data_IF_811209402524
#
_entry.id   IF_811209402524
#
_cell.length_a   1.000
_cell.length_b   1.000
_cell.length_c   1.000
_cell.angle_alpha   90.00
_cell.angle_beta   90.00
_cell.angle_gamma   90.00
#
_symmetry.space_group_name_H-M   'P 1'
#
loop_
_entity.id
_entity.type
_entity.pdbx_description
1 polymer ?
#
# COMPACT_ATOMS: atom_id res chain seq x y z
N UNK A 1 6.26 -9.24 16.49
CA UNK A 1 5.29 -8.79 15.82
C UNK A 1 4.53 -9.09 14.70
N UNK A 2 3.21 -9.09 14.60
CA UNK A 2 2.21 -8.94 13.63
C UNK A 2 0.79 -7.67 12.88
N UNK A 3 0.96 -8.12 11.99
CA UNK A 3 -0.14 -7.12 11.30
C UNK A 3 -1.49 -8.02 11.93
N UNK A 4 -2.73 -6.68 12.41
CA UNK A 4 -3.68 -7.49 12.45
C UNK A 4 -4.49 -6.69 11.29
N UNK A 5 -5.65 -6.62 10.77
CA UNK A 5 -6.65 -6.29 9.66
C UNK A 5 -7.37 -6.78 8.99
N UNK A 6 -9.00 -5.99 8.70
CA UNK A 6 -9.65 -7.14 8.34
C UNK A 6 -9.05 -7.53 6.56
N UNK A 7 -9.68 -8.12 5.91
CA UNK A 7 -9.78 -8.61 4.42
C UNK A 7 -10.42 -7.23 4.03
N UNK A 8 -9.68 -6.80 2.95
CA UNK A 8 -10.09 -5.27 2.28
C UNK A 8 -8.97 -4.67 1.46
N UNK A 9 -9.41 -3.56 0.77
CA UNK A 9 -8.60 -3.12 -0.52
C UNK A 9 -7.37 -2.00 0.86
N UNK A 10 -7.79 -1.26 1.20
CA UNK A 10 -7.09 -0.45 2.22
C UNK A 10 -6.36 -1.25 3.39
N UNK A 11 -5.54 -1.89 3.56
CA UNK A 11 -4.57 -2.51 4.67
C UNK A 11 -4.85 -1.87 5.84
N UNK A 12 -5.36 -1.76 6.93
CA UNK A 12 -5.08 -1.28 8.47
C UNK A 12 -3.16 -0.84 8.88
N UNK A 13 -2.74 -0.27 8.80
CA UNK A 13 -1.71 0.26 9.46
C UNK A 13 -0.41 0.14 8.59
N UNK A 14 -0.81 -0.29 7.23
CA UNK A 14 0.52 -0.24 5.69
C UNK A 14 0.52 0.92 5.00
N UNK A 15 1.37 2.05 5.90
CA UNK A 15 2.03 2.91 4.70
C UNK A 15 2.36 2.47 3.50
N UNK A 16 1.43 3.29 2.25
CA UNK A 16 1.74 2.63 0.79
C UNK A 16 1.09 1.69 0.98
N UNK A 17 0.17 0.56 1.97
CA UNK A 17 -0.04 -0.63 1.21
C UNK A 17 1.18 -1.41 1.91
N UNK A 18 2.37 -1.03 2.36
CA UNK A 18 3.83 -2.61 2.44
C UNK A 18 4.36 -1.93 3.67
N UNK A 19 4.77 -0.31 4.27
CA UNK A 19 5.44 -0.12 5.46
C UNK A 19 4.63 -0.68 6.26
N UNK A 20 5.12 -1.19 7.65
CA UNK A 20 4.56 -1.53 8.65
C UNK A 20 4.38 0.09 9.91
N UNK A 21 3.23 0.77 9.75
CA UNK A 21 3.57 2.08 10.56
C UNK A 21 4.35 2.51 12.18
N UNK A 22 4.37 0.85 12.27
CA UNK A 22 4.84 0.91 14.18
C UNK A 22 6.27 0.24 14.17
N UNK A 23 6.90 -0.05 12.78
CA UNK A 23 8.34 -0.40 12.96
C UNK A 23 8.26 -0.31 11.40
N UNK A 24 9.29 0.56 10.64
CA UNK A 24 9.28 1.38 8.90
C UNK A 24 10.11 -0.04 8.28
N UNK A 25 10.80 -0.46 9.01
CA UNK A 25 11.99 -1.83 8.85
C UNK A 25 11.18 -2.74 8.05
N UNK A 26 10.06 -2.91 8.58
CA UNK A 26 8.94 -4.03 8.39
C UNK A 26 8.31 -3.99 7.13
N UNK A 27 8.30 -5.07 6.16
CA UNK A 27 7.30 -4.36 5.02
C UNK A 27 6.37 -6.28 5.23
N UNK A 28 5.54 -5.72 4.45
CA UNK A 28 4.51 -6.81 4.33
C UNK A 28 4.00 -6.64 3.18
N UNK A 29 3.56 -7.73 2.08
CA UNK A 29 3.32 -7.94 0.52
C UNK A 29 2.10 -8.79 0.16
N UNK A 30 1.11 -8.32 -0.26
CA UNK A 30 -0.12 -8.52 -0.99
C UNK A 30 -1.11 -8.99 0.24
N UNK A 31 -0.99 -8.25 1.32
CA UNK A 31 -1.99 -8.12 2.36
C UNK A 31 -3.45 -7.97 2.44
N UNK A 32 -3.48 -7.05 1.37
CA UNK A 32 -4.89 -6.34 0.32
C UNK A 32 -5.69 -7.54 -0.03
N UNK A 33 -7.17 -7.42 0.08
CA UNK A 33 -8.10 -8.99 -0.64
C UNK A 33 -7.65 -8.00 -2.11
N UNK A 34 -7.92 -9.23 -2.96
CA UNK A 34 -7.53 -8.83 -4.41
C UNK A 34 -8.19 -9.20 -5.44
N UNK A 35 -8.40 -7.98 -6.19
CA UNK A 35 -8.96 -7.98 -7.35
C UNK A 35 -7.85 -8.42 -8.60
N UNK A 36 -6.76 -7.47 -8.30
CA UNK A 36 -5.31 -7.67 -8.54
C UNK A 36 -4.39 -8.26 -7.97
N UNK A 37 -3.45 -9.51 -8.38
CA UNK A 37 -2.69 -10.11 -7.92
C UNK A 37 -1.22 -9.77 -8.16
N UNK A 38 -0.69 -10.75 -9.38
CA UNK A 38 0.80 -10.91 -9.15
C UNK A 38 1.61 -9.77 -9.82
N UNK A 39 0.85 -8.85 -10.65
CA UNK A 39 1.58 -7.85 -11.04
C UNK A 39 1.25 -6.56 -9.85
N UNK A 40 0.53 -6.56 -8.77
CA UNK A 40 0.49 -5.84 -7.50
C UNK A 40 1.35 -5.99 -6.68
N UNK A 41 1.30 -7.45 -6.73
CA UNK A 41 2.60 -7.98 -5.53
C UNK A 41 4.24 -7.14 -6.39
N UNK A 42 4.38 -7.41 -7.68
CA UNK A 42 5.58 -6.75 -7.97
C UNK A 42 5.94 -5.29 -7.72
N UNK A 43 4.77 -4.68 -8.15
CA UNK A 43 4.55 -3.22 -8.11
C UNK A 43 4.75 -2.68 -6.19
N UNK A 44 4.47 -3.82 -5.32
CA UNK A 44 4.59 -3.79 -3.92
C UNK A 44 5.94 -3.62 -3.72
N UNK A 45 6.30 -4.96 -4.78
CA UNK A 45 7.96 -5.69 -3.75
C UNK A 45 9.33 -4.29 -4.68
N UNK A 46 8.92 -3.97 -6.00
CA UNK A 46 9.72 -3.10 -6.31
C UNK A 46 9.69 -1.68 -5.84
N UNK A 47 8.58 -1.19 -5.01
CA UNK A 47 8.65 0.12 -4.35
C UNK A 47 9.39 -0.20 -2.75
N UNK A 48 8.86 -1.63 -2.66
CA UNK A 48 9.38 -1.88 -0.95
C UNK A 48 11.01 -1.90 -1.15
N UNK A 49 11.70 -2.36 -1.95
CA UNK A 49 13.03 -2.52 -2.85
C UNK A 49 13.66 -1.02 -2.82
N UNK A 50 13.31 -0.09 -3.08
CA UNK A 50 13.58 1.07 -3.74
C UNK A 50 13.59 1.50 -2.24
N UNK A 51 12.55 1.59 -1.12
CA UNK A 51 12.83 2.16 0.01
C UNK A 51 14.08 1.73 0.64
N UNK A 52 14.20 0.15 0.54
CA UNK A 52 15.59 -0.66 1.29
C UNK A 52 16.77 -0.29 0.64
N UNK A 53 16.83 -0.11 -0.66
CA UNK A 53 18.15 1.12 -0.81
C UNK A 53 18.24 1.85 -0.68
N UNK A 54 16.88 2.83 -0.53
CA UNK A 54 17.11 3.91 0.09
C UNK A 54 17.60 5.34 -1.29
N UNK A 55 16.30 4.75 -2.24
CA UNK A 55 15.88 5.46 -3.71
C UNK A 55 14.79 6.44 -3.11
N UNK A 56 13.49 5.30 -2.46
CA UNK A 56 12.44 6.18 -1.90
C UNK A 56 12.56 6.39 -0.32
N UNK A 57 12.63 7.79 0.13
CA UNK A 57 12.73 7.93 1.37
C UNK A 57 11.41 7.84 2.03
N UNK A 58 11.07 7.59 3.18
CA UNK A 58 10.26 7.07 4.03
C UNK A 58 9.61 8.33 4.85
N UNK A 59 8.71 9.19 4.88
CA UNK A 59 8.21 9.96 5.71
C UNK A 59 8.96 9.60 6.96
N UNK A 60 9.58 10.87 8.21
CA UNK A 60 10.60 10.89 9.19
C UNK A 60 9.04 10.55 10.38
N UNK A 61 7.78 11.07 10.26
CA UNK A 61 6.79 11.15 10.97
C UNK A 61 5.64 9.98 10.88
N UNK A 62 5.61 9.44 12.12
CA UNK A 62 4.53 7.98 12.29
C UNK A 62 3.33 8.90 12.05
N UNK A 63 2.99 10.54 12.43
CA UNK A 63 1.67 10.53 11.57
C UNK A 63 1.21 10.86 10.45
N UNK A 64 2.15 11.01 10.20
CA UNK A 64 2.11 10.96 8.08
C UNK A 64 2.19 9.28 7.61
N UNK A 65 2.77 8.17 8.13
CA UNK A 65 2.17 7.60 7.52
C UNK A 65 0.88 7.02 8.17
N UNK A 66 0.44 7.47 9.19
CA UNK A 66 -1.24 7.14 9.67
C UNK A 66 -1.89 7.81 9.04
N UNK A 67 -1.45 8.80 8.30
CA UNK A 67 -2.37 9.97 7.83
C UNK A 67 -2.79 8.87 6.22
N UNK A 68 -1.56 8.87 5.08
CA UNK A 68 -1.70 8.18 4.52
C UNK A 68 -2.53 6.96 4.00
N UNK A 69 -2.72 5.84 5.60
CA UNK A 69 -3.37 4.71 5.63
C UNK A 69 -4.95 5.05 5.73
N UNK A 70 -5.33 6.13 6.42
CA UNK A 70 -6.29 6.51 6.95
C UNK A 70 -7.15 7.17 5.44
N UNK A 71 -5.99 8.46 4.62
CA UNK A 71 -6.56 8.71 3.18
C UNK A 71 -7.27 7.51 2.24
N UNK A 72 -6.13 6.35 2.62
CA UNK A 72 -6.68 5.14 2.08
C UNK A 72 -7.80 4.22 2.07
N UNK A 73 -8.16 4.33 3.58
CA UNK A 73 -9.55 4.02 4.06
C UNK A 73 -10.86 4.27 3.51
N UNK A 74 -10.49 5.48 3.72
CA UNK A 74 -11.53 6.81 3.79
C UNK A 74 -12.16 6.77 2.27
N UNK A 75 -11.03 6.55 0.95
CA UNK A 75 -10.73 6.73 -0.21
C UNK A 75 -11.45 4.97 -0.59
N UNK A 76 -11.28 4.16 0.00
CA UNK A 76 -11.92 2.65 0.01
C UNK A 76 -13.13 2.39 0.24
N UNK A 77 -13.33 2.80 1.29
CA UNK A 77 -14.97 3.43 2.23
C UNK A 77 -15.97 4.29 1.20
N UNK A 78 -15.46 5.18 0.26
CA UNK A 78 -16.65 6.08 -0.45
C UNK A 78 -16.77 5.19 -1.61
N UNK A 79 -16.53 4.23 -2.31
CA UNK A 79 -16.38 3.33 -3.68
C UNK A 79 -18.07 2.57 -3.18
N UNK A 80 -19.21 2.62 -4.27
CA UNK A 80 -20.18 2.07 -3.77
C UNK A 80 -20.74 0.75 -4.57
N UNK A 81 -19.70 0.21 -5.79
CA UNK A 81 -19.74 -1.11 -6.25
C UNK A 81 -17.98 -1.36 -6.67
N UNK A 82 -18.43 -3.06 -7.19
CA UNK A 82 -17.10 -3.83 -7.69
C UNK A 82 -16.21 -3.15 -8.48
N UNK A 83 -16.96 -2.10 -9.40
CA UNK A 83 -16.33 -1.33 -10.00
C UNK A 83 -15.61 -0.38 -9.79
N UNK A 84 -15.99 0.37 -8.41
CA UNK A 84 -15.00 1.16 -8.00
C UNK A 84 -13.64 0.39 -7.02
N UNK A 85 -14.47 -0.41 -6.43
CA UNK A 85 -13.19 -1.26 -5.97
C UNK A 85 -12.14 -1.65 -6.88
N UNK A 86 -12.03 -2.13 -8.05
CA UNK A 86 -11.64 -2.56 -9.34
C UNK A 86 -10.47 -1.02 -9.39
N UNK A 87 -11.30 -0.11 -9.70
CA UNK A 87 -10.59 0.95 -9.98
C UNK A 87 -9.57 1.70 -8.64
N UNK A 88 -10.11 1.71 -7.62
CA UNK A 88 -9.16 1.58 -6.55
C UNK A 88 -8.25 0.97 -6.40
N UNK A 89 -8.20 -0.17 -6.63
CA UNK A 89 -6.71 -1.12 -6.56
C UNK A 89 -6.27 -0.78 -8.15
N UNK A 90 -6.89 -0.68 -8.83
CA UNK A 90 -5.63 -0.35 -9.98
C UNK A 90 -5.33 1.00 -9.92
N UNK A 91 -5.62 2.02 -9.31
CA UNK A 91 -4.82 3.06 -8.90
C UNK A 91 -4.02 3.23 -7.61
N UNK A 92 -4.00 2.54 -6.89
CA UNK A 92 -3.07 2.09 -6.30
C UNK A 92 -1.69 1.35 -6.48
N UNK A 93 -1.89 0.73 -7.75
CA UNK A 93 -0.84 -0.11 -8.47
C UNK A 93 -0.18 1.40 -9.19
N UNK A 94 -0.99 1.68 -9.99
CA UNK A 94 -0.90 2.93 -10.66
C UNK A 94 0.53 4.08 -9.96
N UNK A 95 -0.08 4.36 -8.79
CA UNK A 95 0.91 4.80 -7.72
C UNK A 95 2.07 4.25 -7.79
N UNK A 96 1.92 2.78 -6.78
CA UNK A 96 3.26 2.48 -6.68
C UNK A 96 4.78 2.45 -7.99
N UNK A 97 3.87 1.87 -9.42
CA UNK A 97 4.89 1.80 -10.56
C UNK A 97 5.22 3.22 -11.16
N UNK A 98 4.83 3.95 -10.83
CA UNK A 98 4.98 5.15 -10.80
C UNK A 98 5.97 5.79 -10.15
N UNK A 99 6.38 5.61 -9.21
CA UNK A 99 7.36 5.98 -8.04
C UNK A 99 9.06 5.12 -8.42
N UNK A 100 8.40 4.39 -8.87
CA UNK A 100 9.81 2.88 -9.22
C UNK A 100 10.23 2.94 -10.93
N UNK A 101 11.22 2.20 -11.35
CA UNK A 101 11.38 1.64 -12.74
C UNK A 101 10.80 0.25 -12.69
N UNK A 102 9.64 -0.14 -12.59
CA UNK A 102 8.99 -1.19 -13.02
C UNK A 102 7.97 -0.83 -14.55
N UNK A 103 7.91 -1.50 -15.12
CA UNK A 103 7.02 -1.19 -16.51
C UNK A 103 5.74 -0.84 -16.56
#
# INVERSE_FOLDING_TARGET
LRLRTANRLATADLYKGVVYVHNPALFYLGMQDQWYTFNMFDAQAWWARDVILGRIKLPASKDELIADVEKRVAAEDAGEDSYDAIRYQGSYIKELIAETDYP
#
